data_IF_419240826848
#
_entry.id   IF_419240826848
#
_cell.length_a   1.000
_cell.length_b   1.000
_cell.length_c   1.000
_cell.angle_alpha   90.00
_cell.angle_beta   90.00
_cell.angle_gamma   90.00
#
_symmetry.space_group_name_H-M   'P 1'
#
loop_
_entity.id
_entity.type
_entity.pdbx_description
1 polymer ?
#
# COMPACT_ATOMS: atom_id res chain seq x y z
N UNK A 1 -33.53 -71.58 29.08
CA UNK A 1 -32.95 -70.68 28.17
C UNK A 1 -32.87 -69.89 27.66
N UNK A 2 -32.57 -68.89 28.76
CA UNK A 2 -31.99 -67.33 28.79
C UNK A 2 -31.21 -67.02 27.90
N UNK A 3 -31.68 -66.58 26.84
CA UNK A 3 -30.69 -65.33 25.83
C UNK A 3 -30.56 -63.88 26.23
N UNK A 4 -29.25 -63.90 26.98
CA UNK A 4 -29.23 -62.30 27.51
C UNK A 4 -28.80 -61.66 26.41
N UNK A 5 -29.33 -60.57 25.13
CA UNK A 5 -28.60 -60.12 24.53
C UNK A 5 -27.83 -58.58 25.19
N UNK A 6 -26.62 -58.38 25.51
CA UNK A 6 -26.44 -57.12 25.40
C UNK A 6 -26.39 -56.06 24.38
N UNK A 7 -26.91 -54.98 24.78
CA UNK A 7 -26.73 -54.02 23.47
C UNK A 7 -26.11 -53.08 23.90
N UNK A 8 -25.29 -52.87 22.83
CA UNK A 8 -24.12 -51.61 23.37
C UNK A 8 -24.72 -50.34 22.05
N UNK A 9 -24.33 -49.78 22.76
CA UNK A 9 -24.87 -48.15 22.59
C UNK A 9 -24.14 -47.64 22.00
N UNK A 10 -23.18 -47.62 20.65
CA UNK A 10 -22.28 -46.63 20.07
C UNK A 10 -23.18 -45.06 19.72
N UNK A 11 -22.83 -44.51 20.95
CA UNK A 11 -22.94 -42.79 20.58
C UNK A 11 -21.79 -42.22 20.03
N UNK A 12 -22.34 -41.79 19.18
CA UNK A 12 -21.70 -40.82 17.32
C UNK A 12 -22.10 -39.67 17.34
N UNK A 13 -21.00 -38.76 18.02
CA UNK A 13 -20.72 -37.71 18.02
C UNK A 13 -20.41 -37.12 16.62
N UNK A 14 -21.36 -36.95 15.73
CA UNK A 14 -21.89 -36.24 15.00
C UNK A 14 -21.22 -34.60 15.06
N UNK A 15 -19.99 -34.35 15.40
CA UNK A 15 -18.76 -33.02 15.88
C UNK A 15 -19.88 -31.96 14.54
N UNK A 16 -20.28 -30.94 14.60
CA UNK A 16 -20.62 -29.96 13.82
C UNK A 16 -19.29 -29.50 13.72
N UNK A 17 -18.88 -29.49 12.76
CA UNK A 17 -17.12 -28.68 12.92
C UNK A 17 -17.70 -27.08 12.12
N UNK A 18 -17.84 -26.08 12.81
CA UNK A 18 -18.22 -24.53 12.77
C UNK A 18 -17.05 -24.46 12.35
N UNK A 19 -16.36 -24.35 10.83
CA UNK A 19 -15.48 -23.37 10.17
C UNK A 19 -16.00 -21.88 10.67
N UNK A 20 -15.75 -21.21 11.43
CA UNK A 20 -15.47 -19.82 11.42
C UNK A 20 -14.89 -19.27 10.61
N UNK A 21 -15.60 -18.52 9.42
CA UNK A 21 -15.18 -17.60 8.61
C UNK A 21 -13.88 -16.99 8.81
N UNK A 22 -12.60 -17.21 8.09
CA UNK A 22 -11.59 -16.36 8.52
C UNK A 22 -11.99 -15.20 7.80
N UNK A 23 -12.20 -14.51 9.04
CA UNK A 23 -12.84 -12.81 9.02
C UNK A 23 -11.14 -12.32 8.34
N UNK A 24 -10.84 -11.70 7.02
CA UNK A 24 -9.70 -11.07 7.22
C UNK A 24 -10.03 -9.55 7.73
N UNK A 25 -9.37 -9.27 8.57
CA UNK A 25 -9.58 -7.85 9.11
C UNK A 25 -8.92 -6.84 8.71
N UNK A 26 -8.18 -7.09 7.33
CA UNK A 26 -7.92 -6.20 6.82
C UNK A 26 -8.66 -5.85 5.87
N UNK A 27 -9.21 -4.12 6.10
CA UNK A 27 -10.07 -3.36 5.49
C UNK A 27 -9.83 -2.51 4.58
N UNK A 28 -10.60 -2.19 3.03
CA UNK A 28 -10.25 -1.42 2.14
C UNK A 28 -10.58 0.35 2.87
N UNK A 29 -9.15 0.51 3.38
CA UNK A 29 -8.86 2.17 4.01
C UNK A 29 -8.54 3.33 3.11
N UNK A 30 -8.99 2.95 1.90
CA UNK A 30 -9.27 3.77 0.63
C UNK A 30 -10.43 4.45 0.28
N UNK A 31 -11.64 3.44 1.24
CA UNK A 31 -13.27 3.71 0.53
C UNK A 31 -13.52 5.42 1.31
N UNK A 32 -14.12 6.11 0.07
CA UNK A 32 -14.12 7.05 0.26
C UNK A 32 -13.52 8.07 0.92
N UNK A 33 -12.34 8.08 0.54
CA UNK A 33 -11.70 8.98 0.97
C UNK A 33 -10.87 10.13 0.16
N UNK A 34 -10.33 11.14 0.07
CA UNK A 34 -9.68 12.00 -0.92
C UNK A 34 -9.28 11.49 -1.95
N UNK A 35 -9.56 11.90 -2.98
CA UNK A 35 -8.60 11.33 -4.50
C UNK A 35 -8.46 12.68 -5.08
N UNK A 36 -7.43 12.62 -5.87
CA UNK A 36 -7.11 13.45 -7.23
C UNK A 36 -6.51 12.56 -8.45
N UNK A 37 -7.00 13.63 -9.41
CA UNK A 37 -5.92 13.02 -11.09
C UNK A 37 -5.14 13.91 -11.40
N UNK A 38 -4.19 13.53 -12.15
CA UNK A 38 -4.16 14.66 -13.16
C UNK A 38 -4.90 14.12 -14.69
N UNK A 39 -4.93 15.38 -14.96
CA UNK A 39 -5.40 15.74 -16.74
C UNK A 39 -7.57 14.75 -16.22
N UNK A 40 -8.04 14.92 -15.51
CA UNK A 40 -9.48 14.88 -15.31
C UNK A 40 -10.05 15.37 -17.04
N UNK A 41 -10.70 13.82 -16.96
CA UNK A 41 -11.15 14.00 -18.61
C UNK A 41 -12.55 15.11 -18.20
N UNK A 42 -13.02 16.06 -19.42
CA UNK A 42 -13.70 17.10 -19.37
C UNK A 42 -14.31 17.28 -18.24
N UNK A 43 -15.32 16.46 -17.61
CA UNK A 43 -16.02 16.18 -17.69
C UNK A 43 -16.53 16.21 -15.95
N UNK A 44 -17.24 16.40 -14.68
CA UNK A 44 -17.20 16.12 -13.82
C UNK A 44 -17.94 14.83 -13.45
N UNK A 45 -18.79 14.23 -14.41
CA UNK A 45 -18.81 12.89 -14.36
C UNK A 45 -17.72 11.72 -13.78
N UNK A 46 -16.39 12.16 -14.18
CA UNK A 46 -15.37 11.17 -14.19
C UNK A 46 -14.32 11.47 -12.82
N UNK A 47 -15.01 12.18 -11.89
CA UNK A 47 -13.85 12.58 -11.04
C UNK A 47 -13.49 11.86 -10.24
N UNK A 48 -12.07 12.01 -9.96
CA UNK A 48 -11.12 11.13 -9.33
C UNK A 48 -11.39 10.14 -7.90
N UNK A 49 -12.41 10.70 -6.99
CA UNK A 49 -12.63 10.20 -6.25
C UNK A 49 -13.92 8.77 -6.51
N UNK A 50 -14.02 8.73 -7.71
CA UNK A 50 -15.31 7.72 -8.37
C UNK A 50 -14.45 6.28 -7.97
N UNK A 51 -12.92 6.15 -8.23
CA UNK A 51 -12.31 5.18 -7.85
C UNK A 51 -12.07 5.00 -6.18
N UNK A 52 -12.92 5.32 -5.65
CA UNK A 52 -12.89 4.76 -4.10
C UNK A 52 -13.94 4.92 -3.42
N UNK A 53 -15.38 4.69 -4.41
CA UNK A 53 -16.28 5.42 -3.66
C UNK A 53 -16.80 3.86 -3.85
N UNK A 54 -16.48 2.64 -3.99
CA UNK A 54 -16.71 1.17 -3.64
C UNK A 54 -18.14 0.86 -4.63
N UNK A 55 -18.20 1.48 -6.47
CA UNK A 55 -18.68 0.94 -6.88
C UNK A 55 -18.05 0.83 -8.60
N UNK A 56 -18.21 -0.15 -8.80
CA UNK A 56 -17.28 -1.27 -10.22
C UNK A 56 -18.03 -1.58 -11.06
N UNK A 57 -19.61 -1.98 -10.73
CA UNK A 57 -20.42 -2.81 -11.10
C UNK A 57 -20.83 -2.87 -12.87
N UNK A 58 -21.21 -1.58 -13.02
CA UNK A 58 -20.96 -0.71 -14.27
C UNK A 58 -20.03 0.30 -14.92
N UNK A 59 -19.07 -0.52 -15.07
CA UNK A 59 -17.69 0.19 -16.00
C UNK A 59 -17.63 0.52 -17.20
N UNK A 60 -18.45 1.04 -17.56
CA UNK A 60 -18.82 1.28 -18.81
C UNK A 60 -18.38 3.07 -19.27
N UNK A 61 -17.38 3.08 -20.29
CA UNK A 61 -16.92 4.50 -20.31
C UNK A 61 -18.37 5.43 -20.66
N UNK A 62 -19.32 4.96 -21.54
CA UNK A 62 -20.27 6.13 -21.49
C UNK A 62 -21.55 6.27 -20.69
N UNK A 63 -21.46 5.26 -20.37
CA UNK A 63 -22.69 5.34 -18.89
C UNK A 63 -22.16 4.83 -17.69
N UNK A 64 -21.09 4.51 -17.18
CA UNK A 64 -20.70 3.73 -16.12
C UNK A 64 -19.87 5.27 -15.46
N UNK A 65 -20.85 5.84 -14.64
CA UNK A 65 -20.54 7.18 -13.40
C UNK A 65 -19.94 6.48 -12.29
N UNK A 66 -18.60 4.99 -12.66
CA UNK A 66 -18.19 4.81 -11.48
C UNK A 66 -16.59 4.48 -11.87
N UNK A 67 -16.23 5.44 -13.04
CA UNK A 67 -14.65 5.15 -12.92
C UNK A 67 -14.11 6.40 -13.04
N UNK A 68 -12.92 6.57 -12.80
CA UNK A 68 -11.93 7.74 -12.52
C UNK A 68 -11.14 8.14 -13.88
N UNK A 69 -11.43 8.97 -14.80
CA UNK A 69 -10.97 8.89 -16.40
C UNK A 69 -10.32 9.94 -16.76
N UNK A 70 -8.98 9.93 -16.95
CA UNK A 70 -8.07 10.55 -17.38
C UNK A 70 -8.66 11.36 -19.08
N UNK A 71 -7.26 12.82 -19.32
CA UNK A 71 -7.89 12.93 -21.16
C UNK A 71 -7.04 12.65 -21.26
N UNK A 72 -7.25 12.35 -22.83
CA UNK A 72 -6.78 11.59 -24.00
C UNK A 72 -5.36 12.37 -24.32
N UNK A 73 -4.38 11.90 -25.22
CA UNK A 73 -3.41 12.17 -26.09
C UNK A 73 -2.24 12.97 -24.96
N UNK A 74 -2.69 12.73 -23.66
CA UNK A 74 -1.12 12.70 -22.71
C UNK A 74 -0.21 11.79 -22.49
N UNK A 75 0.77 12.29 -22.09
CA UNK A 75 2.12 11.50 -21.93
C UNK A 75 2.04 10.78 -20.58
N UNK A 76 1.87 11.51 -19.77
CA UNK A 76 1.44 10.97 -18.06
C UNK A 76 0.36 10.74 -18.03
N UNK A 77 -0.45 10.07 -16.79
CA UNK A 77 -1.27 10.34 -15.93
C UNK A 77 -1.07 9.36 -14.73
N UNK A 78 -1.68 10.27 -13.66
CA UNK A 78 -1.41 10.38 -12.15
C UNK A 78 -2.78 10.08 -11.59
N UNK A 79 -2.89 9.24 -10.83
CA UNK A 79 -3.89 9.35 -9.89
C UNK A 79 -3.15 8.84 -7.93
N UNK A 80 -4.07 9.42 -7.31
CA UNK A 80 -3.71 9.21 -5.81
C UNK A 80 -5.01 9.36 -4.84
N UNK A 81 -5.08 8.87 -4.06
CA UNK A 81 -5.65 9.09 -2.86
C UNK A 81 -4.85 9.34 -1.68
N UNK A 82 -5.59 10.07 -0.67
CA UNK A 82 -4.97 10.20 0.41
C UNK A 82 -5.68 9.85 1.59
N UNK A 83 -5.03 8.55 2.19
CA UNK A 83 -5.63 7.92 3.13
C UNK A 83 -5.80 8.24 4.50
N UNK A 84 -5.27 9.81 4.53
CA UNK A 84 -5.73 10.54 5.67
C UNK A 84 -4.48 10.29 7.20
N UNK A 85 -3.90 9.74 6.92
CA UNK A 85 -2.94 9.37 8.06
C UNK A 85 -1.85 8.42 7.33
N UNK A 86 -0.90 7.75 8.17
CA UNK A 86 0.49 6.68 7.95
C UNK A 86 -0.21 6.00 8.23
N UNK A 87 -0.48 4.72 7.05
CA UNK A 87 -1.15 3.13 8.10
C UNK A 87 -0.30 2.42 6.72
N UNK A 88 -0.23 1.07 7.68
CA UNK A 88 0.49 -0.22 7.11
C UNK A 88 -0.52 -1.17 5.72
N UNK A 89 -0.24 -0.42 4.88
CA UNK A 89 -0.76 -1.11 3.82
C UNK A 89 -0.48 -2.42 3.86
N UNK A 90 -1.20 -3.13 3.32
CA UNK A 90 -0.78 -4.92 3.10
C UNK A 90 -0.77 -5.14 1.53
N UNK A 91 -1.69 -5.24 0.62
CA UNK A 91 -2.08 -4.87 -0.74
C UNK A 91 -3.20 -3.61 -1.52
N UNK A 92 -2.48 -3.72 -2.63
CA UNK A 92 -3.43 -2.82 -3.55
C UNK A 92 -4.20 -3.40 -4.50
N UNK A 93 -5.56 -3.54 -4.15
CA UNK A 93 -6.35 -4.12 -5.74
C UNK A 93 -6.37 -2.86 -6.61
N UNK A 94 -6.81 -3.23 -7.94
CA UNK A 94 -7.21 -2.05 -8.82
C UNK A 94 -7.73 -2.43 -9.81
N UNK A 95 -9.36 -2.29 -9.86
CA UNK A 95 -10.68 -2.77 -11.54
C UNK A 95 -10.08 -1.26 -12.02
N UNK A 96 -9.74 -2.01 -13.08
CA UNK A 96 -9.89 -1.00 -14.09
C UNK A 96 -10.91 -1.06 -15.60
N UNK A 97 -10.94 0.10 -15.97
CA UNK A 97 -12.00 0.51 -16.83
C UNK A 97 -12.02 -1.08 -18.21
N UNK A 98 -13.57 -2.19 -18.41
CA UNK A 98 -13.43 -2.84 -19.16
C UNK A 98 -14.48 -2.51 -20.45
N UNK A 99 -15.00 -1.63 -20.10
CA UNK A 99 -16.66 -0.88 -20.78
C UNK A 99 -17.39 -2.11 -20.76
N UNK A 100 -17.71 -3.17 -19.63
CA UNK A 100 -18.12 -4.01 -19.58
C UNK A 100 -18.11 -5.28 -20.56
N UNK A 101 -17.47 -5.34 -20.88
CA UNK A 101 -16.82 -6.30 -22.15
C UNK A 101 -15.90 -7.06 -21.39
N UNK A 102 -15.88 -7.98 -21.88
CA UNK A 102 -15.25 -9.23 -21.31
C UNK A 102 -13.50 -9.26 -21.34
N UNK A 103 -12.65 -9.22 -20.08
CA UNK A 103 -11.19 -8.92 -20.39
C UNK A 103 -10.61 -9.69 -21.05
N UNK A 104 -9.82 -9.72 -21.97
CA UNK A 104 -9.16 -10.69 -22.56
C UNK A 104 -8.28 -9.55 -24.14
N UNK A 105 -7.67 -10.16 -24.59
CA UNK A 105 -6.87 -9.64 -25.55
C UNK A 105 -7.29 -8.56 -26.59
N UNK A 106 -9.06 -8.91 -26.65
CA UNK A 106 -9.61 -8.47 -27.80
C UNK A 106 -10.96 -6.99 -26.98
N UNK A 107 -10.27 -6.60 -25.81
CA UNK A 107 -10.63 -5.62 -25.28
C UNK A 107 -9.40 -4.38 -25.43
N UNK A 108 -10.00 -3.11 -26.21
CA UNK A 108 -9.15 -2.06 -26.56
C UNK A 108 -8.70 -1.70 -25.20
N UNK A 109 -8.90 -1.44 -23.96
CA UNK A 109 -8.37 -0.92 -22.71
C UNK A 109 -7.38 -1.48 -22.05
N UNK A 110 -7.05 -2.75 -22.96
CA UNK A 110 -5.57 -3.43 -21.79
C UNK A 110 -4.97 -2.39 -22.09
N UNK A 111 -4.42 -2.32 -23.70
CA UNK A 111 -3.33 -1.43 -23.54
C UNK A 111 -2.72 -0.28 -23.27
N UNK A 112 -4.34 0.56 -22.82
CA UNK A 112 -3.82 2.05 -21.76
C UNK A 112 -3.07 1.43 -20.61
N UNK A 113 -4.03 0.07 -19.82
CA UNK A 113 -3.21 -0.17 -18.50
C UNK A 113 -1.97 -0.67 -18.44
N UNK A 114 -1.52 -1.15 -19.31
CA UNK A 114 0.04 -1.77 -19.08
C UNK A 114 0.47 -0.68 -18.62
N UNK A 115 1.70 -1.19 -18.46
CA UNK A 115 2.60 -0.23 -17.79
C UNK A 115 2.91 0.42 -16.80
N UNK A 116 1.93 0.36 -16.16
CA UNK A 116 1.40 1.16 -15.02
C UNK A 116 2.23 0.72 -13.73
N UNK A 117 2.52 1.81 -12.75
CA UNK A 117 2.99 1.64 -11.62
C UNK A 117 2.19 2.10 -10.45
N UNK A 118 2.78 1.54 -9.10
CA UNK A 118 1.85 2.15 -8.02
C UNK A 118 3.05 2.11 -6.92
N UNK A 119 3.03 3.42 -6.37
CA UNK A 119 4.01 4.42 -5.25
C UNK A 119 2.84 4.43 -3.88
N UNK A 120 3.66 3.82 -3.17
CA UNK A 120 3.62 4.60 -1.49
C UNK A 120 4.31 5.59 -1.01
N UNK A 121 3.65 6.56 -1.05
CA UNK A 121 4.33 7.59 -0.59
C UNK A 121 3.41 8.29 0.77
N UNK A 122 4.59 9.27 1.69
CA UNK A 122 3.96 9.90 2.80
C UNK A 122 3.64 11.46 1.93
N UNK A 123 3.68 11.80 1.20
CA UNK A 123 4.18 13.48 0.30
C UNK A 123 2.71 12.65 -0.99
N UNK A 124 1.99 13.99 -1.49
CA UNK A 124 1.35 14.08 -2.65
C UNK A 124 2.39 13.59 -3.73
N UNK A 125 3.73 13.60 -3.71
CA UNK A 125 5.08 13.49 -4.79
C UNK A 125 5.26 11.53 -4.58
N UNK A 126 5.07 11.33 -6.11
CA UNK A 126 5.85 9.53 -5.90
C UNK A 126 7.22 9.77 -6.01
N UNK A 127 8.28 10.31 -6.11
CA UNK A 127 9.38 10.43 -5.90
C UNK A 127 10.30 10.46 -4.66
N UNK A 128 8.64 10.84 -3.68
CA UNK A 128 9.48 10.54 -2.27
C UNK A 128 8.74 9.43 -1.58
N UNK A 129 8.34 8.27 -1.99
CA UNK A 129 7.77 7.48 -2.37
C UNK A 129 8.68 6.04 -2.39
N UNK A 130 8.06 5.29 -2.13
CA UNK A 130 8.52 3.80 -2.43
C UNK A 130 7.90 3.38 -3.79
N UNK A 131 8.63 2.78 -4.81
CA UNK A 131 8.09 1.87 -6.10
C UNK A 131 7.56 0.72 -5.54
N UNK A 132 6.34 0.26 -5.10
CA UNK A 132 5.81 -1.00 -4.35
C UNK A 132 5.78 -1.53 -6.03
N UNK A 133 5.23 -1.17 -6.96
CA UNK A 133 4.70 -2.18 -8.12
C UNK A 133 5.22 -1.10 -9.38
N UNK A 134 5.36 -2.30 -10.32
CA UNK A 134 5.97 -1.46 -12.08
C UNK A 134 5.86 -3.00 -12.63
N UNK A 135 4.46 -2.94 -13.50
CA UNK A 135 4.41 -3.60 -14.80
C UNK A 135 5.70 -3.04 -16.07
N UNK A 136 6.05 -4.70 -16.06
CA UNK A 136 7.42 -4.84 -17.04
C UNK A 136 6.97 -6.02 -18.01
N UNK A 137 6.18 -7.10 -17.30
CA UNK A 137 6.18 -8.43 -17.51
C UNK A 137 4.32 -8.65 -18.16
N UNK A 138 3.85 -7.75 -17.93
CA UNK A 138 2.27 -7.86 -18.83
C UNK A 138 2.19 -7.89 -20.22
N UNK A 139 1.48 -8.52 -20.86
CA UNK A 139 1.09 -8.61 -22.03
C UNK A 139 -0.61 -8.10 -22.29
N UNK A 140 -1.24 -7.86 -23.41
CA UNK A 140 -2.77 -8.17 -23.43
C UNK A 140 -3.53 -9.61 -23.29
N UNK A 141 -2.66 -10.82 -22.98
CA UNK A 141 -3.17 -11.52 -22.82
C UNK A 141 -2.95 -12.43 -21.44
N UNK A 142 -1.70 -11.63 -20.63
CA UNK A 142 -1.59 -11.93 -19.18
C UNK A 142 -1.84 -10.83 -17.77
N UNK A 143 -2.27 -9.94 -18.64
CA UNK A 143 -2.34 -8.72 -17.41
C UNK A 143 -3.51 -8.94 -16.91
N UNK A 144 -4.17 -9.11 -15.41
CA UNK A 144 -5.25 -10.11 -14.72
C UNK A 144 -5.95 -8.50 -14.71
N UNK A 145 -7.18 -8.48 -14.07
CA UNK A 145 -8.19 -7.90 -13.84
C UNK A 145 -9.29 -8.63 -13.44
N UNK A 146 -9.52 -8.24 -11.91
CA UNK A 146 -8.75 -6.98 -11.18
C UNK A 146 -7.08 -7.61 -10.96
N UNK A 147 -6.05 -6.64 -10.53
CA UNK A 147 -4.99 -6.65 -10.06
C UNK A 147 -5.12 -6.37 -8.74
N UNK A 148 -4.71 -7.43 -7.92
CA UNK A 148 -4.01 -7.80 -6.92
C UNK A 148 -2.33 -7.25 -6.88
N UNK A 149 -1.81 -6.37 -5.90
CA UNK A 149 -0.58 -5.92 -5.88
C UNK A 149 -0.31 -6.00 -4.57
N UNK A 150 0.69 -7.28 -3.98
CA UNK A 150 1.24 -6.74 -2.85
C UNK A 150 2.34 -5.69 -2.40
N UNK A 151 1.63 -4.67 -1.40
CA UNK A 151 2.65 -3.57 -1.03
C UNK A 151 2.61 -3.55 0.61
N UNK A 152 3.27 -4.20 1.37
CA UNK A 152 3.99 -4.23 2.55
C UNK A 152 4.35 -2.97 3.47
N UNK A 153 3.40 -1.89 2.60
CA UNK A 153 4.97 -0.62 3.02
C UNK A 153 3.94 0.13 3.76
N UNK A 154 4.63 1.12 4.72
CA UNK A 154 4.06 2.12 4.90
C UNK A 154 3.84 3.44 4.22
N UNK A 155 2.56 4.01 4.54
CA UNK A 155 2.18 5.17 3.30
C UNK A 155 0.70 6.13 3.66
N UNK A 156 0.97 7.29 3.86
CA UNK A 156 -0.50 8.12 3.33
C UNK A 156 -1.07 8.32 1.85
N UNK A 157 -0.52 7.98 0.82
CA UNK A 157 -0.40 8.27 -0.27
C UNK A 157 -0.33 6.87 -0.81
N UNK A 158 -1.31 6.56 -1.70
CA UNK A 158 -1.37 5.34 -2.69
C UNK A 158 -1.30 6.06 -4.46
N UNK A 159 -0.28 5.91 -4.97
CA UNK A 159 -0.29 6.80 -6.21
C UNK A 159 -0.14 5.72 -7.50
N UNK A 160 -1.29 5.97 -8.32
CA UNK A 160 -1.06 5.15 -9.35
C UNK A 160 -0.84 5.93 -10.29
N UNK A 161 0.88 5.13 -11.39
CA UNK A 161 0.87 6.45 -12.12
C UNK A 161 1.38 5.68 -13.63
N UNK A 162 1.17 6.14 -14.36
CA UNK A 162 1.45 5.48 -15.92
C UNK A 162 2.04 6.91 -17.35
N UNK A 163 3.28 6.40 -17.96
CA UNK A 163 4.78 6.91 -18.27
C UNK A 163 4.60 6.28 -19.30
N UNK A 164 4.29 7.57 -20.83
CA UNK A 164 4.86 7.41 -21.65
C UNK A 164 5.59 8.58 -22.43
N UNK A 165 6.65 8.99 -21.77
CA UNK A 165 7.46 10.54 -22.07
C UNK A 165 8.38 9.63 -23.16
N UNK A 166 9.20 8.14 -22.79
CA UNK A 166 10.42 7.88 -23.56
C UNK A 166 9.99 6.41 -24.11
N UNK A 167 9.30 6.88 -25.92
CA UNK A 167 9.66 6.15 -26.93
C UNK A 167 10.70 5.34 -27.25
N UNK A 168 11.12 4.29 -27.91
CA UNK A 168 9.85 3.35 -27.85
C UNK A 168 9.52 2.45 -26.56
N UNK A 169 8.01 2.16 -26.78
CA UNK A 169 7.25 1.02 -25.50
C UNK A 169 7.64 -0.22 -26.40
N UNK A 170 7.04 -1.40 -25.53
CA UNK A 170 7.04 -2.12 -25.79
C UNK A 170 5.70 -2.81 -26.40
N UNK A 171 5.57 -4.10 -27.36
CA UNK A 171 4.66 -4.44 -27.96
C UNK A 171 3.13 -4.14 -27.23
N UNK A 172 2.53 -3.50 -27.35
CA UNK A 172 1.07 -3.45 -27.38
C UNK A 172 0.98 -2.46 -26.27
N UNK A 173 1.55 -1.67 -25.95
CA UNK A 173 1.15 -0.30 -25.24
C UNK A 173 0.70 0.68 -26.18
N UNK A 174 -0.38 1.46 -25.33
CA UNK A 174 -0.49 2.43 -25.90
C UNK A 174 0.26 3.37 -26.05
N UNK A 175 0.35 4.71 -27.66
CA UNK A 175 0.89 5.82 -27.42
C UNK A 175 0.80 6.99 -25.86
N UNK A 176 -0.39 6.71 -25.92
CA UNK A 176 -0.65 7.75 -24.70
C UNK A 176 -0.75 6.97 -23.28
N UNK A 177 -0.83 7.81 -22.46
CA UNK A 177 -0.94 7.33 -21.07
C UNK A 177 -2.25 7.54 -20.20
N UNK A 178 -2.70 6.86 -19.28
CA UNK A 178 -4.21 6.72 -19.03
C UNK A 178 -4.11 6.47 -17.74
N UNK A 179 -5.39 6.93 -16.78
CA UNK A 179 -5.37 6.61 -15.41
C UNK A 179 -7.26 6.39 -15.34
N UNK A 180 -7.83 5.13 -16.30
CA UNK A 180 -9.35 4.77 -16.34
C UNK A 180 -9.20 3.47 -15.51
N UNK A 181 -9.45 4.24 -14.27
CA UNK A 181 -9.79 3.23 -12.92
C UNK A 181 -11.20 3.57 -11.99
N UNK A 182 -11.53 2.48 -12.26
CA UNK A 182 -13.33 1.92 -11.83
C UNK A 182 -13.04 1.95 -10.25
N UNK A 183 -11.96 1.09 -10.09
CA UNK A 183 -11.67 1.00 -8.02
C UNK A 183 -10.57 0.52 -7.65
N UNK A 184 -10.30 0.99 -6.68
CA UNK A 184 -8.85 1.31 -6.26
C UNK A 184 -8.74 1.37 -4.93
N UNK A 185 -8.85 -0.25 -4.39
CA UNK A 185 -9.03 -0.81 -3.10
C UNK A 185 -7.80 -0.83 -2.25
N UNK A 186 -7.19 0.16 -1.05
CA UNK A 186 -6.32 -0.19 -0.52
C UNK A 186 -6.76 -0.86 0.85
N UNK A 187 -5.97 -1.98 0.80
CA UNK A 187 -6.25 -2.71 2.06
C UNK A 187 -5.03 -2.81 3.32
N UNK A 188 -5.53 -2.87 4.13
CA UNK A 188 -4.88 -2.93 5.64
C UNK A 188 -4.88 -2.60 6.89
N UNK A 189 -4.53 -2.63 7.96
CA UNK A 189 -5.04 -2.21 9.41
C UNK A 189 -5.79 -0.82 9.29
N UNK A 190 -7.21 -0.88 10.01
CA UNK A 190 -7.68 0.12 9.78
C UNK A 190 -7.43 1.18 10.72
N UNK A 191 -6.84 0.89 11.98
CA UNK A 191 -5.95 1.24 12.98
C UNK A 191 -4.21 1.23 12.75
N UNK A 192 -3.29 2.53 13.01
CA UNK A 192 -2.51 2.62 12.73
C UNK A 192 -1.34 1.75 14.07
N UNK A 193 -0.51 1.14 13.72
CA UNK A 193 0.29 0.64 14.71
C UNK A 193 -0.13 -0.85 15.07
N UNK A 194 -1.15 -1.29 14.27
CA UNK A 194 -1.54 -2.41 14.48
C UNK A 194 -1.53 -3.43 13.19
N UNK A 195 -1.01 -4.94 13.48
CA UNK A 195 -0.26 -6.27 12.61
C UNK A 195 -1.08 -7.31 12.59
N UNK A 196 -0.84 -8.17 11.95
CA UNK A 196 -1.51 -9.68 12.30
C UNK A 196 -2.35 -9.81 10.84
N UNK A 197 -3.17 -11.00 11.11
CA UNK A 197 -4.26 -11.51 10.31
C UNK A 197 -5.58 -10.75 11.00
N UNK A 198 -5.50 -10.35 11.73
CA UNK A 198 -6.85 -9.85 12.64
C UNK A 198 -6.57 -8.47 13.01
N UNK A 199 -5.54 -7.75 12.42
CA UNK A 199 -5.03 -6.45 13.14
C UNK A 199 -5.28 -5.91 14.59
N UNK A 200 -5.10 -7.24 15.50
CA UNK A 200 -5.59 -6.97 16.86
C UNK A 200 -4.09 -6.91 17.54
N UNK A 201 -3.21 -6.97 17.03
CA UNK A 201 -1.28 -7.07 17.59
C UNK A 201 -0.99 -5.96 17.61
N UNK A 202 -0.65 -4.97 18.61
CA UNK A 202 0.13 -3.81 18.47
C UNK A 202 1.50 -3.78 18.51
N UNK A 203 2.08 -3.12 17.44
CA UNK A 203 3.54 -3.24 16.65
C UNK A 203 4.19 -2.76 17.89
N UNK A 204 5.71 -4.15 18.02
CA UNK A 204 6.46 -3.58 18.99
C UNK A 204 6.51 -1.93 19.59
N UNK A 205 6.92 -1.48 21.31
CA UNK A 205 7.13 -0.34 21.42
C UNK A 205 7.70 0.18 20.67
N UNK A 206 8.99 -0.24 20.46
CA UNK A 206 10.60 0.46 20.54
C UNK A 206 10.71 0.40 18.92
N UNK A 207 9.46 -0.19 17.90
CA UNK A 207 9.39 0.09 16.70
C UNK A 207 9.54 2.15 16.52
N UNK A 208 10.44 2.29 15.19
CA UNK A 208 10.40 3.98 15.26
C UNK A 208 9.05 4.30 14.58
N UNK A 209 8.25 5.68 15.20
CA UNK A 209 6.74 5.73 14.28
C UNK A 209 5.26 5.05 15.33
N UNK A 210 6.20 3.78 15.76
CA UNK A 210 4.92 2.72 16.04
C UNK A 210 4.58 1.58 14.79
N UNK A 211 5.65 2.05 13.77
CA UNK A 211 5.58 1.38 12.48
C UNK A 211 6.16 0.12 12.35
N UNK A 212 4.86 -1.41 11.61
CA UNK A 212 5.57 -2.33 11.75
C UNK A 212 4.85 -2.85 10.67
N UNK A 213 5.82 -4.19 10.01
CA UNK A 213 5.41 -4.94 8.96
C UNK A 213 3.64 -5.36 9.26
N UNK A 214 2.79 -5.54 8.39
CA UNK A 214 1.81 -5.61 8.29
C UNK A 214 0.75 -7.26 8.67
N UNK A 215 2.01 -8.08 8.35
CA UNK A 215 1.73 -9.13 8.25
C UNK A 215 2.49 -10.06 10.07
N UNK A 216 3.65 -9.87 9.72
CA UNK A 216 4.82 -10.10 10.82
C UNK A 216 4.85 -9.30 12.00
N UNK A 217 4.67 -8.27 11.84
CA UNK A 217 5.32 -7.16 13.07
C UNK A 217 6.60 -6.76 13.01
N UNK A 218 7.40 -7.05 12.06
CA UNK A 218 8.83 -6.51 11.83
C UNK A 218 9.12 -5.07 12.00
N UNK A 219 9.27 -4.89 13.19
CA UNK A 219 10.03 -3.35 12.93
C UNK A 219 10.48 -2.70 11.53
N UNK A 220 9.90 -1.42 11.42
CA UNK A 220 10.94 -1.11 9.59
C UNK A 220 12.05 -0.54 10.18
N UNK A 221 11.95 0.48 11.47
CA UNK A 221 13.40 0.41 12.35
C UNK A 221 13.34 0.78 13.93
N UNK A 222 14.34 0.60 14.32
CA UNK A 222 13.94 0.83 15.79
C UNK A 222 14.05 2.41 16.21
N UNK A 223 13.83 2.82 17.44
CA UNK A 223 14.35 3.61 18.21
C UNK A 223 15.51 3.29 19.05
N UNK A 224 16.44 4.80 19.46
CA UNK A 224 17.53 4.78 19.86
C UNK A 224 17.78 4.18 21.37
N UNK A 225 19.02 3.27 21.26
CA UNK A 225 19.00 1.86 22.27
C UNK A 225 18.55 0.76 22.21
N UNK A 226 17.95 0.42 20.99
CA UNK A 226 17.08 -0.66 20.94
C UNK A 226 17.52 -1.32 19.47
N UNK A 227 17.59 -2.40 18.75
CA UNK A 227 17.46 -3.36 18.23
C UNK A 227 16.89 -5.01 18.13
N UNK A 228 17.53 -5.20 16.19
CA UNK A 228 16.74 -6.65 16.48
C UNK A 228 15.54 -6.61 15.25
N UNK A 229 14.73 -7.07 14.99
CA UNK A 229 13.68 -7.50 14.12
C UNK A 229 12.40 -6.82 14.36
N UNK A 230 12.29 -7.08 16.18
CA UNK A 230 11.26 -6.44 16.82
C UNK A 230 11.51 -5.42 18.23
N UNK A 231 12.75 -5.22 17.70
CA UNK A 231 13.27 -4.01 18.78
C UNK A 231 13.33 -4.15 19.98
N UNK A 232 13.54 -5.30 20.19
CA UNK A 232 13.42 -5.86 22.00
C UNK A 232 15.22 -6.18 22.92
N UNK A 233 16.06 -6.17 21.68
CA UNK A 233 17.10 -6.42 22.60
C UNK A 233 17.64 -4.57 22.57
N UNK A 234 17.71 -4.55 23.93
CA UNK A 234 18.70 -3.21 24.59
C UNK A 234 20.54 -3.26 23.86
N UNK A 235 20.70 -1.77 23.32
CA UNK A 235 22.57 -1.96 23.01
C UNK A 235 22.57 -0.62 23.93
N UNK A 236 23.84 -1.05 24.37
CA UNK A 236 24.15 -0.43 24.93
C UNK A 236 25.39 0.73 24.17
N UNK A 237 25.46 1.97 24.37
CA UNK A 237 26.29 2.70 23.51
C UNK A 237 25.98 3.26 22.55
N UNK A 238 26.18 4.68 22.01
CA UNK A 238 26.47 5.30 21.24
C UNK A 238 26.56 5.42 19.54
N UNK A 239 25.69 4.36 19.39
CA UNK A 239 25.20 4.62 17.66
C UNK A 239 23.85 4.74 17.57
N UNK A 240 23.66 5.36 16.51
CA UNK A 240 22.31 5.42 15.63
C UNK A 240 22.01 5.18 14.23
N UNK A 241 20.76 4.74 13.62
CA UNK A 241 20.90 5.04 12.25
C UNK A 241 20.36 3.16 11.92
N UNK A 242 20.05 3.16 10.59
CA UNK A 242 19.49 1.73 9.70
C UNK A 242 20.42 0.96 9.72
N UNK A 243 21.92 1.00 10.25
CA UNK A 243 23.16 -0.07 10.14
C UNK A 243 23.76 -0.10 11.68
N UNK A 244 23.29 0.68 12.39
CA UNK A 244 23.98 1.07 14.16
C UNK A 244 25.79 1.63 13.65
N UNK A 245 25.87 1.84 12.70
CA UNK A 245 27.55 2.10 12.15
C UNK A 245 27.94 3.51 12.31
N UNK A 246 26.75 4.53 12.78
CA UNK A 246 27.85 5.53 13.35
C UNK A 246 28.11 5.69 14.43
N UNK A 247 29.45 5.93 15.04
CA UNK A 247 29.41 5.89 17.07
C UNK A 247 29.77 7.74 17.11
N UNK A 248 28.72 8.22 18.38
CA UNK A 248 28.62 9.33 18.75
C UNK A 248 30.21 9.55 19.51
N UNK A 249 31.26 10.39 18.53
CA UNK A 249 32.02 10.89 18.83
C UNK A 249 32.63 12.32 19.80
N UNK A 250 32.41 11.91 21.05
CA UNK A 250 32.58 12.86 21.72
C UNK A 250 31.50 13.84 22.52
N UNK A 251 30.59 13.10 23.18
CA UNK A 251 29.47 14.35 23.78
C UNK A 251 30.36 14.08 25.43
N UNK A 252 30.39 14.99 25.65
CA UNK A 252 31.18 15.82 27.15
C UNK A 252 30.02 16.06 27.81
N UNK A 253 30.26 15.23 28.87
CA UNK A 253 29.57 15.47 30.01
C UNK A 253 27.50 15.36 29.95
N UNK A 254 26.57 14.22 30.04
CA UNK A 254 25.75 14.29 30.29
C UNK A 254 24.20 14.58 29.47
N UNK A 255 24.65 14.74 28.16
CA UNK A 255 23.99 15.20 27.45
C UNK A 255 23.52 13.82 26.49
N UNK A 256 22.10 13.43 26.78
CA UNK A 256 21.82 12.47 25.56
C UNK A 256 21.98 13.21 24.11
N UNK A 257 22.41 12.06 23.46
CA UNK A 257 22.40 12.35 21.85
C UNK A 257 20.91 12.02 21.43
N UNK A 258 20.28 13.42 21.05
CA UNK A 258 19.16 13.75 20.67
C UNK A 258 19.47 13.83 19.63
N UNK A 259 18.51 13.78 18.35
CA UNK A 259 18.80 13.81 16.80
C UNK A 259 19.53 15.11 16.66
N UNK A 260 19.57 15.89 17.13
CA UNK A 260 20.29 17.30 17.00
C UNK A 260 21.90 17.83 16.89
N UNK A 261 22.51 16.84 18.00
CA UNK A 261 24.01 17.02 18.67
C UNK A 261 24.84 16.32 17.78
N UNK A 262 24.89 15.73 16.58
CA UNK A 262 26.20 15.45 15.74
C UNK A 262 26.77 16.99 14.95
N UNK A 263 28.46 16.88 15.89
CA UNK A 263 28.64 18.55 15.66
C UNK A 263 29.23 18.65 14.33
N UNK A 264 28.82 19.92 13.46
CA UNK A 264 29.75 20.58 12.01
C UNK A 264 31.10 19.84 12.34
N UNK A 265 31.23 19.38 11.05
CA UNK A 265 32.05 19.77 9.67
C UNK A 265 32.01 18.88 8.39
N UNK A 266 30.84 18.53 7.95
CA UNK A 266 30.76 18.51 6.54
C UNK A 266 29.02 18.81 6.40
N UNK A 267 28.68 19.65 5.21
CA UNK A 267 27.55 19.69 4.44
C UNK A 267 27.15 18.89 3.78
N UNK A 268 26.33 17.56 4.79
CA UNK A 268 25.66 17.15 4.19
C UNK A 268 24.51 15.94 4.55
N UNK A 269 24.97 15.83 5.68
CA UNK A 269 23.77 14.73 6.25
C UNK A 269 22.65 15.25 7.43
N UNK A 270 22.30 16.79 7.43
CA UNK A 270 21.24 17.29 8.35
C UNK A 270 19.91 17.60 7.46
N UNK A 271 20.16 17.19 6.21
CA UNK A 271 19.24 17.16 5.04
C UNK A 271 18.57 15.76 5.17
N UNK A 272 18.71 14.98 5.36
CA UNK A 272 18.35 13.61 5.47
C UNK A 272 17.30 13.02 6.29
N UNK A 273 18.01 13.33 7.82
CA UNK A 273 16.76 13.19 8.82
C UNK A 273 15.34 14.37 8.64
N UNK A 274 16.07 15.40 8.93
CA UNK A 274 14.61 16.36 8.57
C UNK A 274 13.89 16.37 7.59
N UNK A 275 13.87 15.42 5.98
CA UNK A 275 12.91 15.19 5.34
C UNK A 275 11.88 14.04 6.07
N UNK A 276 12.35 13.56 7.26
CA UNK A 276 11.13 12.36 7.28
C UNK A 276 10.29 13.19 8.23
N UNK A 277 10.76 14.38 9.16
CA UNK A 277 10.08 14.58 10.39
C UNK A 277 9.25 16.21 9.69
N UNK A 278 10.10 16.48 8.92
CA UNK A 278 9.01 17.90 8.30
C UNK A 278 8.30 17.74 7.25
N UNK A 279 8.35 16.83 6.42
CA UNK A 279 7.22 16.71 5.23
C UNK A 279 5.65 16.16 6.24
N UNK A 280 5.81 15.68 7.65
CA UNK A 280 4.72 15.42 7.76
C UNK A 280 3.79 16.66 8.77
N UNK A 281 4.29 18.09 8.80
CA UNK A 281 3.74 19.36 9.61
C UNK A 281 3.85 20.46 8.77
N UNK A 282 3.37 20.66 7.11
CA UNK A 282 2.74 21.85 6.61
C UNK A 282 1.46 21.23 5.90
N UNK A 283 0.68 22.70 6.79
CA UNK A 283 -0.34 22.50 6.64
C UNK A 283 -1.60 22.12 5.17
#
# INVERSE_FOLDING_TARGET
>A
MMHLTMHVFFCSFLGLQMHLPLVSAYENVALGKPAWQQHPYYTYLWGAELAVDGKYSEMSYFNGKQCAISAYSKTTAEWRVDLGRLISIHHVFIQYLTNNEPWGASNTFISNFLGFSVYISNTTNKEDGVLCFRDTNYTKFTIPNPVNITCPYHGRYVIYYNNRTHPPYPEGYSKYAYSELCEVEVYGCPNPGMYGKDCSTTCPNKCLGGLCNVEDGTCLDCIAGFKGQRCDEEHANDTYGLTCNSSCANCSNDEQCTDLTANSSNKSDTEVSRQYYDKGIKE
#
